data_IF_685602239977
#
_entry.id   IF_685602239977
#
_cell.length_a   1.000
_cell.length_b   1.000
_cell.length_c   1.000
_cell.angle_alpha   90.00
_cell.angle_beta   90.00
_cell.angle_gamma   90.00
#
_symmetry.space_group_name_H-M   'P 1'
#
loop_
_entity.id
_entity.type
_entity.pdbx_description
1 polymer ?
#
# COMPACT_ATOMS: atom_id res chain seq x y z
N UNK A 1 -1.74 0.06 15.25
CA UNK A 1 -0.21 0.66 15.14
C UNK A 1 -0.60 1.51 14.27
N UNK A 2 0.28 2.75 14.11
CA UNK A 2 -0.34 3.90 12.92
C UNK A 2 1.36 4.55 12.85
N UNK A 3 1.18 5.12 11.11
CA UNK A 3 2.44 5.81 11.09
C UNK A 3 2.06 7.40 10.92
N UNK A 4 2.63 8.62 11.29
CA UNK A 4 2.38 9.77 10.64
C UNK A 4 4.50 9.86 10.45
N UNK A 5 4.22 10.50 8.79
CA UNK A 5 4.78 11.13 8.20
C UNK A 5 4.44 12.93 7.36
N UNK A 6 5.31 13.49 7.24
CA UNK A 6 5.49 15.12 6.85
C UNK A 6 5.93 14.30 5.31
N UNK A 7 5.49 15.03 4.66
CA UNK A 7 5.73 15.17 3.21
C UNK A 7 5.58 16.53 2.86
N UNK A 8 6.41 17.00 2.02
CA UNK A 8 6.28 17.96 1.10
C UNK A 8 5.63 18.03 -0.20
N UNK A 9 5.44 18.97 -1.12
CA UNK A 9 5.19 18.91 -2.52
C UNK A 9 5.27 18.39 -3.97
N UNK A 10 6.39 17.92 -3.39
CA UNK A 10 7.50 17.17 -4.28
C UNK A 10 7.66 15.59 -3.67
N UNK A 11 6.71 14.79 -2.59
CA UNK A 11 7.21 13.84 -2.20
C UNK A 11 8.04 13.27 -1.10
N UNK A 12 8.61 14.05 -0.80
CA UNK A 12 9.78 13.77 0.00
C UNK A 12 9.38 13.67 1.56
N UNK A 13 9.67 12.26 2.11
CA UNK A 13 9.29 12.36 3.80
C UNK A 13 10.62 12.85 4.44
N UNK A 14 10.08 13.77 5.23
CA UNK A 14 10.42 14.79 6.23
C UNK A 14 11.32 13.79 7.53
N UNK A 15 10.29 13.32 8.51
CA UNK A 15 9.98 12.61 9.31
C UNK A 15 8.92 11.53 9.51
N UNK A 16 9.39 10.58 10.13
CA UNK A 16 7.91 9.18 10.15
C UNK A 16 8.42 8.60 11.77
N UNK A 17 6.98 9.10 12.28
CA UNK A 17 6.86 8.68 13.97
C UNK A 17 5.96 6.71 13.46
N UNK A 18 6.19 6.07 14.63
CA UNK A 18 5.27 5.15 14.27
C UNK A 18 4.80 4.92 15.94
N UNK A 19 3.42 4.92 16.19
CA UNK A 19 2.73 5.40 17.41
C UNK A 19 2.39 4.02 17.58
N UNK A 20 1.69 3.36 18.77
CA UNK A 20 1.66 1.96 18.79
C UNK A 20 0.72 2.38 19.45
N UNK A 21 -1.28 2.51 18.52
CA UNK A 21 -2.04 2.94 19.05
C UNK A 21 -3.51 1.82 18.87
N UNK A 22 -4.07 0.71 19.10
CA UNK A 22 -4.82 -0.16 18.48
C UNK A 22 -6.20 0.79 17.84
N UNK A 23 -6.48 0.36 17.10
CA UNK A 23 -7.77 1.13 16.76
C UNK A 23 -9.02 0.97 17.32
N UNK A 24 -9.62 1.56 16.92
CA UNK A 24 -11.04 1.38 18.28
C UNK A 24 -12.05 2.64 17.46
N UNK A 25 -13.82 2.18 17.14
CA UNK A 25 -13.89 2.97 16.82
C UNK A 25 -15.12 4.01 17.66
N UNK A 26 -14.40 4.95 18.36
CA UNK A 26 -14.61 5.75 19.43
C UNK A 26 -14.10 6.75 19.22
N UNK A 27 -15.16 7.77 19.87
CA UNK A 27 -14.66 9.01 20.20
C UNK A 27 -12.90 9.57 20.75
N UNK A 28 -12.76 8.78 21.62
CA UNK A 28 -11.31 8.53 22.37
C UNK A 28 -10.16 8.28 21.91
N UNK A 29 -10.21 7.19 21.07
CA UNK A 29 -9.25 6.72 19.80
C UNK A 29 -8.83 8.25 19.32
N UNK A 30 -9.81 8.42 18.69
CA UNK A 30 -10.21 9.60 17.52
C UNK A 30 -8.98 10.88 18.44
N UNK A 31 -9.45 11.00 19.28
CA UNK A 31 -9.24 12.28 20.13
C UNK A 31 -7.28 11.98 20.51
N UNK A 32 -7.26 10.43 20.89
CA UNK A 32 -5.74 10.45 21.28
C UNK A 32 -4.80 10.43 19.94
N UNK A 33 -5.42 10.04 18.93
CA UNK A 33 -5.43 9.85 17.67
C UNK A 33 -4.58 11.23 17.34
N UNK A 34 -5.22 12.35 17.02
CA UNK A 34 -5.55 13.66 16.69
C UNK A 34 -4.17 14.32 17.65
N UNK A 35 -4.54 14.19 18.97
CA UNK A 35 -3.44 14.73 19.76
C UNK A 35 -1.80 14.82 19.93
N UNK A 36 -1.64 13.37 19.24
CA UNK A 36 -0.43 12.44 18.49
C UNK A 36 0.12 13.42 17.77
N UNK A 37 -1.09 13.51 16.45
CA UNK A 37 -0.54 14.42 14.82
C UNK A 37 -0.30 15.84 15.69
N UNK A 38 -1.17 16.40 16.21
CA UNK A 38 -0.67 17.59 16.98
C UNK A 38 0.33 17.81 17.70
N UNK A 39 0.79 16.68 18.37
CA UNK A 39 2.20 16.48 19.04
C UNK A 39 3.66 16.92 17.77
N UNK A 40 2.96 15.91 16.98
CA UNK A 40 3.91 15.18 15.99
C UNK A 40 4.36 17.35 15.23
N UNK A 41 3.00 17.16 14.85
CA UNK A 41 3.46 18.72 14.34
C UNK A 41 3.96 19.79 15.05
N UNK A 42 3.54 19.70 16.28
CA UNK A 42 4.34 20.93 17.50
C UNK A 42 5.76 20.61 17.67
N UNK A 43 6.86 18.93 17.67
CA UNK A 43 7.23 18.78 17.74
C UNK A 43 8.57 18.75 16.67
N UNK A 44 8.32 18.89 16.11
CA UNK A 44 8.76 19.57 14.29
C UNK A 44 8.82 20.67 13.64
N UNK A 45 8.36 21.16 14.79
CA UNK A 45 8.61 23.01 14.32
C UNK A 45 7.83 23.32 12.98
N UNK A 46 6.68 22.46 12.75
CA UNK A 46 5.72 22.92 11.78
C UNK A 46 5.02 24.25 11.45
N UNK A 47 5.18 25.12 10.70
CA UNK A 47 3.96 26.15 11.41
C UNK A 47 2.80 25.98 10.56
N UNK A 48 2.17 26.37 11.80
CA UNK A 48 0.45 25.68 10.50
C UNK A 48 -0.05 26.09 9.65
N UNK A 49 0.51 27.52 9.38
CA UNK A 49 0.23 28.23 7.92
C UNK A 49 0.76 27.95 6.46
N UNK A 50 1.87 26.64 7.17
CA UNK A 50 2.27 26.21 6.05
C UNK A 50 1.96 24.26 5.86
N UNK A 51 1.14 23.78 6.86
CA UNK A 51 -0.33 22.91 6.95
C UNK A 51 -0.77 22.99 6.14
N UNK A 52 -0.92 22.28 4.61
CA UNK A 52 -1.60 21.98 3.33
C UNK A 52 -3.24 21.49 4.21
N UNK A 53 -3.05 20.41 4.85
CA UNK A 53 -3.74 19.07 5.19
C UNK A 53 -3.12 17.97 5.08
N UNK A 54 -4.03 17.05 5.90
CA UNK A 54 -4.21 15.65 6.49
C UNK A 54 -4.26 14.52 5.58
N UNK A 55 -3.79 14.19 4.79
CA UNK A 55 -4.23 12.43 4.18
C UNK A 55 -3.91 11.51 5.38
N UNK A 56 -5.46 10.84 5.21
CA UNK A 56 -5.41 9.82 6.15
C UNK A 56 -5.77 8.12 5.31
N UNK A 57 -4.22 7.45 5.28
CA UNK A 57 -4.45 6.55 4.43
C UNK A 57 -4.99 5.19 5.61
N UNK A 58 -5.93 4.13 5.06
CA UNK A 58 -6.49 3.42 5.92
C UNK A 58 -6.64 1.97 4.97
N UNK A 59 -6.54 1.15 5.41
CA UNK A 59 -7.24 -0.31 4.89
C UNK A 59 -8.41 -0.22 5.04
N UNK A 60 -9.50 -0.51 3.55
CA UNK A 60 -10.81 -0.26 3.66
C UNK A 60 -11.43 0.38 2.42
N UNK A 61 -12.16 -0.16 2.06
CA UNK A 61 -12.88 0.34 0.79
C UNK A 61 -12.94 2.05 1.12
N UNK A 62 -13.00 2.93 0.74
CA UNK A 62 -14.05 4.69 1.02
C UNK A 62 -14.94 4.17 -0.05
N UNK A 63 -15.76 5.35 0.87
CA UNK A 63 -17.20 5.77 -0.11
C UNK A 63 -16.51 6.78 -1.55
N UNK A 64 -17.77 6.99 -2.30
CA UNK A 64 -17.09 7.37 -3.76
C UNK A 64 -16.61 9.20 -3.51
N UNK A 65 -17.13 9.74 -2.36
CA UNK A 65 -16.61 11.06 -1.72
C UNK A 65 -15.63 11.07 -0.46
N UNK A 66 -14.97 10.05 -0.08
CA UNK A 66 -14.30 9.63 0.42
C UNK A 66 -14.14 10.22 2.22
N UNK A 67 -15.53 10.18 2.31
CA UNK A 67 -16.14 10.52 3.64
C UNK A 67 -16.42 9.54 4.84
N UNK A 68 -16.22 7.96 4.41
CA UNK A 68 -16.32 7.10 5.35
C UNK A 68 -15.86 5.57 4.54
N UNK A 69 -15.46 5.11 5.19
CA UNK A 69 -14.66 3.50 4.92
C UNK A 69 -16.09 2.58 5.03
N UNK A 70 -16.55 2.22 3.47
CA UNK A 70 -17.93 1.28 3.76
C UNK A 70 -17.89 -0.23 3.65
N UNK A 71 -15.89 -0.57 3.41
CA UNK A 71 -16.13 -1.79 3.80
C UNK A 71 -14.33 -2.14 4.42
N UNK A 72 -14.43 -2.61 5.36
CA UNK A 72 -12.77 -2.56 6.27
C UNK A 72 -12.69 -3.77 7.19
N UNK A 73 -12.78 -5.13 6.21
CA UNK A 73 -12.77 -6.25 7.28
C UNK A 73 -11.33 -6.69 8.13
N UNK A 74 -10.23 -6.16 7.85
CA UNK A 74 -9.28 -6.17 8.04
C UNK A 74 -8.76 -5.49 9.27
N UNK A 75 -9.40 -4.55 9.26
CA UNK A 75 -9.03 -3.53 10.75
C UNK A 75 -10.61 -3.35 11.69
N UNK A 76 -11.44 -3.95 10.93
CA UNK A 76 -13.04 -3.75 12.01
C UNK A 76 -13.09 -2.36 11.46
N UNK A 77 -12.54 -1.71 10.15
CA UNK A 77 -13.41 0.31 10.58
C UNK A 77 -14.22 0.18 9.41
N UNK A 78 -15.12 -0.66 9.36
CA UNK A 78 -16.07 -0.60 8.41
C UNK A 78 -17.07 0.76 9.20
N UNK A 79 -17.74 1.84 8.78
CA UNK A 79 -18.07 2.91 9.38
C UNK A 79 -17.30 3.91 9.93
N UNK A 80 -15.62 4.20 9.55
CA UNK A 80 -15.28 4.87 10.36
C UNK A 80 -15.40 6.18 9.58
N UNK A 81 -15.11 7.13 10.15
CA UNK A 81 -15.71 8.85 9.08
C UNK A 81 -14.76 9.24 9.02
N UNK A 82 -14.57 10.13 8.08
CA UNK A 82 -13.56 11.76 8.13
C UNK A 82 -13.77 12.00 8.81
N UNK A 83 -14.91 13.03 9.38
CA UNK A 83 -15.56 13.72 10.22
C UNK A 83 -15.06 13.38 11.42
N UNK A 84 -14.69 12.42 11.74
CA UNK A 84 -14.60 11.81 13.09
C UNK A 84 -13.06 12.14 13.62
N UNK A 85 -12.08 12.35 12.72
CA UNK A 85 -10.69 12.82 12.32
C UNK A 85 -11.07 14.67 12.08
N UNK A 86 -11.52 14.98 11.36
CA UNK A 86 -11.60 16.27 11.18
C UNK A 86 -11.92 16.92 12.13
N UNK A 87 -12.83 17.06 12.97
CA UNK A 87 -13.35 17.69 13.94
C UNK A 87 -12.94 17.88 15.11
N UNK A 88 -11.47 17.64 15.00
CA UNK A 88 -10.43 17.80 16.36
C UNK A 88 -9.18 18.38 15.41
N UNK A 89 -9.01 18.57 14.30
CA UNK A 89 -7.64 18.57 13.52
C UNK A 89 -8.15 20.38 13.10
N UNK A 90 -7.19 20.89 13.17
CA UNK A 90 -7.60 22.61 12.07
C UNK A 90 -7.29 22.51 11.13
N UNK A 91 -7.04 21.54 10.51
CA UNK A 91 -6.56 21.47 9.15
C UNK A 91 -7.38 21.06 7.76
N UNK A 92 -7.54 21.11 6.97
CA UNK A 92 -8.38 20.16 5.77
C UNK A 92 -7.97 18.47 6.12
N UNK A 93 -8.68 18.02 6.05
CA UNK A 93 -8.64 16.62 5.85
C UNK A 93 -9.12 15.48 4.82
N UNK A 94 -8.02 14.74 4.60
CA UNK A 94 -8.59 14.00 3.08
C UNK A 94 -8.62 12.06 3.38
N UNK A 95 -9.56 11.67 3.67
CA UNK A 95 -9.66 9.84 3.78
C UNK A 95 -9.15 8.79 2.49
N UNK A 96 -8.37 8.42 2.14
CA UNK A 96 -8.03 7.73 1.31
C UNK A 96 -7.69 5.73 1.84
N UNK A 97 -8.36 4.99 0.63
CA UNK A 97 -7.57 3.83 0.70
C UNK A 97 -6.40 3.50 0.69
N UNK A 98 -5.20 2.79 1.41
CA UNK A 98 -4.22 3.07 1.31
C UNK A 98 -3.52 2.77 0.21
N UNK A 99 -4.01 1.68 -0.62
CA UNK A 99 -3.48 1.12 -2.45
C UNK A 99 -3.62 2.20 -3.31
N UNK A 100 -4.88 3.36 -3.14
CA UNK A 100 -4.77 4.01 -4.13
C UNK A 100 -3.89 5.03 -3.77
N UNK A 101 -3.42 5.16 -2.23
CA UNK A 101 -2.40 6.21 -1.70
C UNK A 101 -1.59 5.89 -2.57
N UNK A 102 -0.56 4.70 -2.25
CA UNK A 102 -0.10 4.03 -2.66
C UNK A 102 0.43 4.37 -4.57
N UNK A 103 -0.78 3.77 -4.93
CA UNK A 103 -0.92 4.59 -6.93
C UNK A 103 -0.88 5.64 -7.31
N UNK A 104 -1.40 6.40 -6.36
CA UNK A 104 -0.87 8.21 -6.38
C UNK A 104 0.62 8.76 -6.25
N UNK A 105 1.51 7.81 -5.74
CA UNK A 105 2.30 8.30 -5.15
C UNK A 105 3.68 7.27 -6.58
N UNK A 106 2.86 6.60 -7.17
CA UNK A 106 3.60 5.88 -8.55
C UNK A 106 3.39 7.01 -9.80
N UNK A 107 1.70 7.62 -10.06
CA UNK A 107 1.67 8.50 -10.68
C UNK A 107 2.53 9.70 -10.36
N UNK A 108 2.44 10.24 -9.31
CA UNK A 108 3.16 11.49 -8.79
C UNK A 108 4.74 11.48 -9.40
N UNK A 109 5.52 10.23 -8.78
CA UNK A 109 7.17 10.20 -9.27
C UNK A 109 6.99 10.05 -10.89
N UNK A 110 5.62 9.34 -11.48
CA UNK A 110 6.26 9.17 -13.39
C UNK A 110 5.30 9.71 -13.96
N UNK A 111 5.01 10.93 -13.79
CA UNK A 111 4.16 12.12 -15.21
C UNK A 111 3.80 11.13 -15.94
N UNK A 112 4.95 10.43 -16.41
CA UNK A 112 5.27 9.74 -18.23
C UNK A 112 3.75 8.61 -18.36
N UNK A 113 3.10 8.39 -16.71
CA UNK A 113 2.99 7.02 -16.57
C UNK A 113 1.10 7.32 -16.68
N UNK A 114 0.47 6.64 -18.10
CA UNK A 114 -0.79 7.16 -18.56
C UNK A 114 -1.13 5.76 -17.40
N UNK A 115 -1.05 4.28 -17.88
CA UNK A 115 -1.80 3.29 -17.35
C UNK A 115 -0.99 1.98 -16.91
N UNK A 116 -1.49 1.57 -15.49
CA UNK A 116 -0.84 0.55 -14.97
C UNK A 116 -1.41 -0.10 -14.14
N UNK A 117 -0.84 -1.67 -13.81
CA UNK A 117 -1.55 -2.25 -12.67
C UNK A 117 -0.50 -2.31 -11.34
N UNK A 118 -0.82 -1.59 -10.24
CA UNK A 118 -0.15 -1.71 -9.08
C UNK A 118 -0.31 -2.58 -8.06
N UNK A 119 0.60 -3.63 -7.78
CA UNK A 119 0.38 -4.18 -6.43
C UNK A 119 1.39 -3.91 -5.36
N UNK A 120 0.68 -4.14 -4.22
CA UNK A 120 1.06 -3.29 -2.95
C UNK A 120 1.05 -4.54 -2.16
N UNK A 121 2.45 -4.79 -2.28
CA UNK A 121 2.70 -5.96 -1.55
C UNK A 121 3.23 -5.62 0.41
N UNK A 122 1.96 -5.42 0.49
CA UNK A 122 2.11 -5.25 2.22
C UNK A 122 1.66 -6.68 3.05
N UNK A 123 1.79 -6.15 4.61
CA UNK A 123 1.20 -7.25 5.52
C UNK A 123 -0.42 -7.76 5.04
N UNK A 124 -1.15 -7.44 4.78
CA UNK A 124 -2.47 -7.28 3.50
C UNK A 124 -2.08 -7.39 2.23
N UNK A 125 -1.85 -7.79 1.09
CA UNK A 125 -2.02 -7.32 0.02
C UNK A 125 -3.34 -6.38 -0.35
N UNK A 126 -3.19 -5.21 -1.27
CA UNK A 126 -3.80 -4.15 -2.31
C UNK A 126 -3.19 -4.18 -3.52
N UNK A 127 -4.16 -3.43 -4.00
CA UNK A 127 -3.77 -3.07 -5.52
C UNK A 127 -4.59 -1.78 -5.80
N UNK A 128 -3.87 -1.66 -6.98
CA UNK A 128 -4.79 -0.50 -7.91
C UNK A 128 -4.76 -0.38 -9.03
N UNK A 129 -5.48 -0.14 -9.94
CA UNK A 129 -5.24 -0.06 -11.41
C UNK A 129 -5.38 1.71 -11.86
N UNK A 130 -4.18 1.89 -12.64
CA UNK A 130 -3.96 3.41 -13.32
C UNK A 130 -4.57 3.52 -14.59
N UNK A 131 -5.21 4.23 -15.23
CA UNK A 131 -5.86 3.99 -16.70
C UNK A 131 -5.77 5.96 -16.76
N UNK A 132 -5.67 6.28 -18.17
CA UNK A 132 -5.33 7.89 -18.69
C UNK A 132 -4.79 9.32 -17.53
N UNK A 133 -3.83 8.64 -16.94
CA UNK A 133 -3.12 9.47 -15.71
C UNK A 133 -4.16 9.18 -14.23
N UNK A 134 -4.87 8.46 -14.26
CA UNK A 134 -6.20 8.37 -12.91
C UNK A 134 -6.43 6.66 -12.85
N UNK A 135 -6.58 7.07 -10.52
CA UNK A 135 -6.69 5.79 -10.14
C UNK A 135 -8.07 5.50 -10.85
N UNK A 136 -8.16 4.33 -11.67
CA UNK A 136 -9.37 3.57 -11.81
C UNK A 136 -10.58 3.36 -10.50
N UNK A 137 -11.51 3.67 -10.39
CA UNK A 137 -11.89 3.32 -8.93
C UNK A 137 -13.09 2.21 -9.06
N UNK A 138 -13.18 2.32 -10.57
CA UNK A 138 -14.80 1.30 -10.37
C UNK A 138 -16.10 2.04 -10.43
N UNK A 139 -17.47 1.76 -10.41
CA UNK A 139 -18.57 1.85 -9.96
C UNK A 139 -18.59 2.13 -8.72
N UNK A 140 -18.25 1.36 -8.23
CA UNK A 140 -18.61 0.97 -6.55
C UNK A 140 -17.11 1.01 -5.86
N UNK A 141 -15.96 1.78 -6.13
CA UNK A 141 -15.22 1.63 -5.59
C UNK A 141 -14.02 0.49 -5.15
N UNK A 142 -14.86 -0.55 -5.66
CA UNK A 142 -13.94 -1.63 -5.84
C UNK A 142 -13.16 -2.55 -7.17
N UNK A 143 -12.74 -1.35 -7.75
CA UNK A 143 -11.78 -1.41 -8.67
C UNK A 143 -10.34 -1.75 -8.18
N UNK A 144 -9.45 -2.38 -8.66
CA UNK A 144 -8.22 -2.69 -8.34
C UNK A 144 -7.83 -3.41 -6.65
N UNK A 145 -9.11 -4.11 -5.98
CA UNK A 145 -9.14 -5.03 -5.27
C UNK A 145 -8.22 -6.53 -5.15
N UNK A 146 -7.38 -6.38 -5.85
CA UNK A 146 -6.70 -7.57 -6.48
C UNK A 146 -6.20 -8.51 -5.15
N UNK A 147 -6.27 -8.22 -4.31
CA UNK A 147 -5.75 -9.29 -3.22
C UNK A 147 -7.26 -10.31 -3.08
N UNK A 148 -8.33 -9.71 -3.81
CA UNK A 148 -9.57 -11.01 -3.96
C UNK A 148 -9.27 -11.56 -5.00
N UNK A 149 -8.65 -11.41 -6.19
CA UNK A 149 -8.42 -12.25 -7.27
C UNK A 149 -8.41 -13.60 -6.99
N UNK A 150 -9.29 -14.54 -7.46
CA UNK A 150 -9.06 -16.08 -7.27
C UNK A 150 -7.85 -16.59 -8.22
N UNK A 151 -7.33 -16.64 -7.61
CA UNK A 151 -5.33 -17.39 -8.00
C UNK A 151 -5.80 -19.22 -7.91
N UNK A 152 -6.39 -19.92 -7.38
CA UNK A 152 -6.90 -20.93 -7.21
C UNK A 152 -8.02 -21.53 -6.51
N UNK A 153 -9.26 -21.77 -7.07
CA UNK A 153 -10.09 -22.02 -6.84
C UNK A 153 -10.69 -23.14 -5.54
N UNK A 154 -10.10 -23.55 -5.27
CA UNK A 154 -9.79 -25.10 -4.62
C UNK A 154 -8.85 -24.26 -3.00
N UNK A 155 -8.66 -23.30 -3.21
CA UNK A 155 -7.04 -22.53 -2.36
C UNK A 155 -7.57 -22.45 -0.50
N UNK A 156 -6.89 -21.93 -0.04
CA UNK A 156 -7.68 -21.50 1.42
C UNK A 156 -8.18 -20.49 1.74
N UNK A 157 -9.08 -19.78 2.54
CA UNK A 157 -10.23 -19.21 2.92
C UNK A 157 -9.66 -17.96 3.14
N UNK A 158 -9.91 -16.90 2.30
CA UNK A 158 -9.86 -15.87 2.48
C UNK A 158 -10.45 -15.14 3.50
N UNK A 159 -9.93 -13.68 4.21
CA UNK A 159 -11.14 -12.89 5.15
C UNK A 159 -12.30 -12.27 4.50
N UNK A 160 -12.24 -12.07 2.80
CA UNK A 160 -13.48 -12.09 2.30
C UNK A 160 -14.36 -13.01 2.67
N UNK A 161 -14.07 -14.05 2.81
CA UNK A 161 -15.05 -15.34 2.29
C UNK A 161 -15.22 -16.17 1.26
N UNK A 162 -14.13 -15.79 0.34
CA UNK A 162 -13.93 -16.82 -0.82
C UNK A 162 -12.84 -17.35 -0.46
N UNK A 163 -12.43 -18.59 -1.24
CA UNK A 163 -11.61 -19.27 -1.26
C UNK A 163 -10.29 -19.01 -2.81
N UNK A 164 -9.24 -18.97 -2.37
CA UNK A 164 -8.10 -18.84 -3.10
C UNK A 164 -7.64 -17.35 -3.53
N UNK A 165 -8.28 -16.99 -3.20
CA UNK A 165 -7.82 -15.42 -3.13
C UNK A 165 -5.78 -15.35 -3.07
N UNK A 166 -5.56 -14.17 -4.27
CA UNK A 166 -4.26 -13.85 -4.14
C UNK A 166 -3.51 -13.64 -2.69
N UNK A 167 -4.71 -12.86 -2.06
CA UNK A 167 -4.16 -12.25 -0.53
C UNK A 167 -3.42 -13.67 0.01
N UNK A 168 -4.21 -14.79 0.01
CA UNK A 168 -3.93 -15.95 0.67
C UNK A 168 -2.63 -16.73 0.40
N UNK A 169 -1.98 -16.19 -0.40
CA UNK A 169 -0.47 -16.53 -1.38
C UNK A 169 0.48 -15.55 -1.52
N UNK A 170 0.29 -14.06 -1.95
CA UNK A 170 1.28 -13.07 -2.31
C UNK A 170 1.13 -11.90 -0.83
N UNK A 171 0.46 -12.30 0.18
CA UNK A 171 0.53 -11.16 1.24
C UNK A 171 1.72 -11.38 2.08
N UNK A 172 2.55 -10.33 2.92
CA UNK A 172 3.77 -10.70 3.71
C UNK A 172 2.86 -11.85 4.60
N UNK A 173 1.99 -11.93 5.43
CA UNK A 173 1.35 -12.15 6.41
C UNK A 173 1.23 -14.04 6.16
N UNK A 174 1.06 -14.38 4.75
CA UNK A 174 0.87 -15.13 3.92
C UNK A 174 2.27 -16.08 3.83
N UNK A 175 3.18 -15.50 3.61
CA UNK A 175 4.60 -15.43 3.65
C UNK A 175 4.97 -16.01 4.94
N UNK A 176 5.07 -15.45 5.69
CA UNK A 176 5.22 -15.42 7.23
C UNK A 176 4.99 -16.71 7.61
N UNK A 177 3.33 -16.91 7.25
CA UNK A 177 2.41 -17.85 8.03
C UNK A 177 2.69 -19.75 7.36
N UNK A 178 3.29 -19.75 5.34
CA UNK A 178 3.72 -20.47 4.89
C UNK A 178 5.02 -20.60 5.40
N UNK A 179 6.06 -19.81 5.61
CA UNK A 179 7.71 -20.43 6.22
C UNK A 179 7.77 -20.74 7.63
N UNK A 180 6.91 -19.69 8.24
CA UNK A 180 6.77 -20.17 9.95
C UNK A 180 7.82 -19.14 10.14
N UNK A 181 8.21 -18.38 9.55
CA UNK A 181 8.98 -16.94 10.36
C UNK A 181 8.96 -15.63 9.85
N UNK A 182 9.09 -14.38 10.40
CA UNK A 182 9.00 -13.35 9.74
C UNK A 182 10.21 -12.73 8.69
N UNK A 183 9.37 -12.08 7.68
CA UNK A 183 9.77 -11.49 6.20
C UNK A 183 11.48 -11.50 6.66
N UNK A 184 11.57 -10.71 7.84
CA UNK A 184 13.11 -10.18 8.17
C UNK A 184 14.24 -11.22 8.54
N UNK A 185 13.86 -12.26 9.05
CA UNK A 185 14.48 -13.60 8.96
C UNK A 185 14.35 -14.55 8.07
N UNK A 186 13.01 -14.28 7.00
CA UNK A 186 13.01 -15.35 5.88
C UNK A 186 13.69 -15.41 4.65
N UNK A 187 14.27 -13.52 3.91
CA UNK A 187 14.91 -13.08 3.02
C UNK A 187 16.50 -13.30 3.07
N UNK A 188 16.97 -13.21 4.34
CA UNK A 188 18.54 -13.44 4.50
C UNK A 188 18.77 -14.67 4.32
N UNK A 189 17.77 -15.67 5.04
CA UNK A 189 18.35 -17.01 5.14
C UNK A 189 17.62 -17.71 3.71
N UNK A 190 17.16 -17.17 3.12
CA UNK A 190 16.63 -17.49 1.25
C UNK A 190 17.51 -16.87 0.55
N UNK A 191 18.63 -15.80 0.49
CA UNK A 191 19.65 -15.65 -0.29
C UNK A 191 21.02 -16.27 0.33
N UNK A 192 20.75 -16.97 1.15
CA UNK A 192 21.98 -17.48 1.66
C UNK A 192 22.10 -18.95 0.79
N UNK A 193 20.99 -19.07 -0.15
CA UNK A 193 20.79 -20.81 -0.63
C UNK A 193 20.88 -21.86 0.15
N UNK A 194 20.57 -22.00 1.13
CA UNK A 194 20.83 -23.20 2.09
C UNK A 194 19.33 -24.23 2.35
N UNK A 195 18.71 -23.23 2.59
CA UNK A 195 17.39 -24.19 2.20
C UNK A 195 16.52 -24.06 1.10
N UNK A 196 16.41 -25.44 0.91
CA UNK A 196 15.51 -25.69 -0.31
C UNK A 196 13.96 -25.86 0.45
N UNK A 197 13.98 -26.02 1.15
CA UNK A 197 12.23 -25.53 2.21
C UNK A 197 11.95 -24.26 1.65
N UNK A 198 12.77 -23.11 1.72
CA UNK A 198 12.46 -21.76 1.72
C UNK A 198 12.45 -21.49 0.12
N UNK A 199 13.40 -21.81 -0.55
CA UNK A 199 13.23 -21.84 -1.96
C UNK A 199 12.18 -22.11 -2.19
N UNK A 200 11.49 -23.22 -2.20
CA UNK A 200 10.13 -24.07 -2.47
C UNK A 200 8.94 -22.43 -2.31
N UNK A 201 9.15 -22.16 -0.88
CA UNK A 201 7.89 -21.27 -0.67
C UNK A 201 7.75 -19.79 -1.44
N UNK A 202 9.25 -19.62 -1.49
CA UNK A 202 9.33 -18.74 -2.55
C UNK A 202 9.21 -18.59 -3.76
N UNK A 203 8.99 -19.67 -4.25
CA UNK A 203 8.70 -19.93 -5.83
C UNK A 203 8.01 -20.46 -5.52
N UNK A 204 6.71 -20.87 -4.84
CA UNK A 204 5.52 -21.30 -5.05
C UNK A 204 4.62 -19.35 -4.89
N UNK A 205 5.12 -18.81 -3.86
CA UNK A 205 4.66 -17.56 -3.95
C UNK A 205 4.88 -16.74 -5.17
N UNK A 206 6.21 -16.60 -6.15
CA UNK A 206 6.15 -15.87 -7.58
C UNK A 206 5.56 -16.54 -8.33
N UNK A 207 5.19 -17.99 -8.32
CA UNK A 207 4.10 -18.45 -9.39
C UNK A 207 2.99 -18.24 -8.74
N UNK A 208 1.92 -18.05 -7.65
CA UNK A 208 1.36 -17.18 -7.77
C UNK A 208 1.03 -15.82 -8.35
N UNK A 209 1.83 -15.19 -8.08
CA UNK A 209 2.14 -13.87 -8.19
C UNK A 209 2.29 -13.63 -9.50
N UNK A 210 2.86 -14.67 -10.42
CA UNK A 210 3.20 -14.60 -11.82
C UNK A 210 1.40 -15.01 -12.52
N UNK A 211 1.36 -15.96 -12.05
CA UNK A 211 -0.16 -16.16 -12.69
C UNK A 211 -1.03 -15.01 -12.34
N UNK A 212 -1.24 -14.38 -11.22
CA UNK A 212 -2.46 -12.78 -11.04
C UNK A 212 -1.77 -11.67 -12.03
N UNK A 213 -0.67 -12.05 -12.39
CA UNK A 213 0.08 -10.49 -13.38
C UNK A 213 -0.52 -11.04 -14.63
N UNK A 214 -0.27 -12.18 -15.10
CA UNK A 214 -0.33 -12.66 -16.14
C UNK A 214 -1.91 -12.80 -16.36
N UNK A 215 -2.98 -12.79 -15.85
CA UNK A 215 -4.06 -12.31 -16.22
C UNK A 215 -4.69 -11.45 -15.83
N UNK A 216 -4.46 -10.59 -15.51
CA UNK A 216 -4.23 -9.38 -15.52
C UNK A 216 -3.98 -8.31 -16.36
N UNK A 217 -2.86 -8.78 -16.80
CA UNK A 217 -2.20 -7.95 -18.20
C UNK A 217 -2.99 -8.27 -19.51
N UNK A 218 -3.61 -9.59 -19.71
CA UNK A 218 -4.38 -9.78 -20.82
C UNK A 218 -5.78 -9.17 -20.85
N UNK A 219 -5.89 -8.41 -19.44
CA UNK A 219 -7.41 -7.33 -19.00
C UNK A 219 -6.69 -6.02 -19.62
N UNK A 220 -5.75 -5.78 -19.10
CA UNK A 220 -5.53 -4.21 -18.54
C UNK A 220 -4.57 -4.03 -19.98
N UNK A 221 -3.33 -4.75 -20.48
CA UNK A 221 -2.72 -4.78 -20.96
C UNK A 221 -1.37 -3.12 -20.67
N UNK A 222 -1.38 -3.36 -19.40
CA UNK A 222 -0.32 -2.16 -18.74
C UNK A 222 1.11 -2.62 -18.38
N UNK A 223 1.67 -1.86 -17.75
CA UNK A 223 3.10 -1.76 -16.72
C UNK A 223 2.38 -2.75 -15.64
N UNK A 224 3.04 -3.24 -14.85
CA UNK A 224 2.90 -3.88 -13.63
C UNK A 224 3.95 -3.29 -12.79
N UNK A 225 3.65 -2.14 -11.54
CA UNK A 225 4.29 -2.33 -10.66
C UNK A 225 4.48 -2.86 -9.24
N UNK A 226 5.65 -3.01 -8.84
CA UNK A 226 5.19 -4.06 -7.53
C UNK A 226 6.13 -2.74 -6.19
N UNK A 227 5.13 -2.75 -5.29
CA UNK A 227 5.38 -1.49 -4.52
C UNK A 227 5.32 -2.39 -2.92
N UNK A 228 5.07 -1.63 -2.16
CA UNK A 228 4.72 -1.71 -0.38
C UNK A 228 5.88 -2.58 -0.21
N UNK A 229 5.70 -3.17 1.21
CA UNK A 229 6.85 -3.76 2.18
C UNK A 229 7.89 -5.19 1.53
N UNK A 230 6.82 -5.65 0.66
CA UNK A 230 8.08 -6.87 0.38
C UNK A 230 8.89 -6.30 -0.99
N UNK A 231 8.05 -5.03 -1.43
CA UNK A 231 8.75 -4.62 -3.04
C UNK A 231 10.41 -5.01 -2.88
N UNK A 232 11.01 -4.57 -1.99
CA UNK A 232 12.52 -4.09 -1.55
C UNK A 232 13.55 -5.65 -1.07
N UNK A 233 12.74 -6.35 -1.29
CA UNK A 233 13.48 -8.04 -1.26
C UNK A 233 13.25 -8.58 -2.41
N UNK A 234 12.75 -8.35 -3.24
CA UNK A 234 12.71 -8.75 -4.59
C UNK A 234 14.36 -8.15 -5.36
N UNK A 235 14.85 -9.67 -6.10
CA UNK A 235 16.00 -9.05 -6.87
C UNK A 235 15.92 -9.32 -8.36
N UNK A 236 16.70 -8.83 -9.05
CA UNK A 236 16.85 -9.41 -10.21
C UNK A 236 16.41 -10.78 -11.05
N UNK A 237 17.23 -11.39 -9.99
CA UNK A 237 16.50 -12.96 -10.59
C UNK A 237 15.13 -12.88 -10.48
N UNK A 238 14.78 -12.65 -9.21
CA UNK A 238 12.99 -12.78 -8.91
C UNK A 238 12.31 -11.95 -10.31
N UNK A 239 12.60 -10.80 -10.32
CA UNK A 239 11.74 -9.90 -11.36
C UNK A 239 11.68 -10.79 -12.67
N UNK A 240 13.46 -11.23 -13.02
CA UNK A 240 12.84 -12.08 -14.04
C UNK A 240 12.68 -13.26 -14.38
N UNK A 241 12.53 -14.22 -13.16
CA UNK A 241 11.39 -15.18 -13.36
C UNK A 241 10.02 -14.59 -13.26
N UNK A 242 9.48 -13.31 -12.89
CA UNK A 242 7.48 -13.17 -12.93
C UNK A 242 8.02 -12.50 -14.44
N UNK A 243 8.88 -12.35 -15.10
CA UNK A 243 8.98 -11.68 -16.53
C UNK A 243 8.68 -12.67 -17.10
N UNK A 244 9.64 -13.93 -17.09
CA UNK A 244 9.43 -15.39 -18.24
C UNK A 244 8.18 -16.36 -17.95
N UNK A 245 7.66 -16.49 -16.87
CA UNK A 245 6.08 -16.42 -16.69
C UNK A 245 5.35 -15.87 -16.63
N UNK A 246 5.24 -14.78 -17.11
CA UNK A 246 3.99 -13.60 -17.06
C UNK A 246 3.98 -13.75 -18.83
N UNK A 247 4.78 -14.29 -19.61
CA UNK A 247 4.75 -14.78 -20.97
C UNK A 247 4.39 -13.47 -21.96
N UNK A 248 4.49 -12.32 -21.61
CA UNK A 248 4.59 -11.01 -22.36
C UNK A 248 5.36 -9.98 -21.98
N UNK A 249 6.56 -9.50 -22.72
CA UNK A 249 7.71 -8.82 -23.03
C UNK A 249 6.80 -7.37 -22.69
N UNK A 250 6.92 -7.22 -21.75
CA UNK A 250 7.12 -5.81 -21.06
C UNK A 250 7.31 -5.73 -19.35
N UNK A 251 8.03 -4.47 -19.31
CA UNK A 251 8.35 -3.95 -18.03
C UNK A 251 7.52 -4.37 -16.93
N UNK A 252 8.27 -5.29 -15.83
CA UNK A 252 8.10 -4.66 -14.04
C UNK A 252 8.96 -3.84 -13.94
N UNK A 253 8.49 -2.80 -13.59
CA UNK A 253 9.07 -1.70 -12.52
C UNK A 253 9.16 -2.00 -10.71
N UNK A 254 9.96 -2.26 -10.09
CA UNK A 254 9.77 -2.13 -8.46
C UNK A 254 10.42 -0.85 -8.43
N UNK A 255 8.71 -0.45 -7.41
CA UNK A 255 8.41 0.81 -6.92
C UNK A 255 9.80 1.17 -6.34
N UNK A 256 9.98 2.65 -6.72
CA UNK A 256 11.11 3.10 -6.05
C UNK A 256 10.87 3.47 -4.48
N UNK A 257 11.69 2.85 -3.52
CA UNK A 257 12.03 4.00 -2.21
C UNK A 257 12.03 5.42 -2.42
N UNK A 258 11.39 6.19 -1.93
CA UNK A 258 12.10 6.97 -1.61
C UNK A 258 13.06 7.78 -1.64
N UNK A 259 13.46 7.94 -2.70
CA UNK A 259 14.86 8.39 -2.50
C UNK A 259 15.48 9.54 -1.89
N UNK A 260 16.01 9.72 -1.02
CA UNK A 260 16.42 10.65 0.17
C UNK A 260 17.77 11.78 -0.60
N UNK A 261 17.78 11.83 -1.92
CA UNK A 261 18.79 12.46 -2.14
C UNK A 261 18.30 13.08 -3.55
N UNK A 262 18.37 14.04 -3.99
CA UNK A 262 18.56 15.27 -5.06
C UNK A 262 17.56 15.34 -6.45
N UNK A 263 16.76 16.65 -6.63
CA UNK A 263 16.60 16.91 -7.77
C UNK A 263 17.20 18.74 -7.36
N UNK A 264 17.71 19.83 -7.98
CA UNK A 264 17.48 21.11 -7.46
C UNK A 264 16.71 21.75 -8.39
N UNK A 265 15.40 21.71 -7.54
CA UNK A 265 14.54 22.63 -8.12
C UNK A 265 14.10 23.90 -6.62
N UNK A 266 13.72 25.06 -6.91
CA UNK A 266 13.77 26.01 -6.36
C UNK A 266 12.99 25.25 -4.90
N UNK A 267 12.99 25.55 -3.87
CA UNK A 267 12.35 25.10 -2.80
C UNK A 267 10.78 26.18 -2.01
N UNK A 268 9.68 25.75 -2.25
CA UNK A 268 8.90 26.22 -1.48
C UNK A 268 8.19 24.68 -0.76
N UNK A 269 8.95 24.86 0.92
CA UNK A 269 8.38 23.75 1.58
C UNK A 269 7.14 23.92 1.86
N UNK A 270 5.72 23.54 1.40
CA UNK A 270 5.06 23.26 1.69
C UNK A 270 4.23 21.87 2.73
N UNK A 271 4.33 21.63 3.59
CA UNK A 271 4.38 20.05 4.17
C UNK A 271 2.95 19.71 4.18
N UNK A 272 2.54 18.61 3.45
CA UNK A 272 1.57 18.03 3.96
C UNK A 272 1.99 16.52 5.03
N UNK A 273 1.12 16.85 6.25
CA UNK A 273 0.98 15.45 7.19
C UNK A 273 0.12 14.38 6.55
N UNK A 274 0.82 13.48 6.35
CA UNK A 274 0.11 11.93 5.58
C UNK A 274 0.12 11.36 6.79
N UNK A 275 -1.21 10.97 7.15
CA UNK A 275 -0.80 9.33 8.39
C UNK A 275 -1.59 8.14 7.52
N UNK A 276 -0.60 7.19 8.04
CA UNK A 276 -1.29 5.88 8.06
C UNK A 276 -1.76 5.04 8.97
N UNK A 277 -2.76 4.72 8.96
CA UNK A 277 -3.56 4.01 9.30
C UNK A 277 -3.76 2.66 9.07
N UNK A 278 -2.20 1.40 9.51
CA UNK A 278 -2.48 -0.06 9.73
C UNK A 278 -2.50 -0.68 10.97
#
# INVERSE_FOLDING_TARGET
>A
MFHITAIDLYGNAFYTETIALPYSNTEEYYRQLTDKVRKFIAENHYPNEKILGISIATQGITSPDNSTVIYGNIMNNTGMKLEDFSRHLPYPCHLEHDSKSAAFLELWNHPELDSAVVFLLNRNLGGAIITNHQIHQGSSMHSGTLEHMCVNPDGPLCYCGNHGCLETYCSANALEQSAGMPVKEFFPLLREKKSPRLAEHWEDYLNHLAFAMKNLNLIIDAPIIISGYLAPYFTEEDINYLLEHHQHRRTIHPGQKPDSGRHPRARIHLPLVQLYIM
#
